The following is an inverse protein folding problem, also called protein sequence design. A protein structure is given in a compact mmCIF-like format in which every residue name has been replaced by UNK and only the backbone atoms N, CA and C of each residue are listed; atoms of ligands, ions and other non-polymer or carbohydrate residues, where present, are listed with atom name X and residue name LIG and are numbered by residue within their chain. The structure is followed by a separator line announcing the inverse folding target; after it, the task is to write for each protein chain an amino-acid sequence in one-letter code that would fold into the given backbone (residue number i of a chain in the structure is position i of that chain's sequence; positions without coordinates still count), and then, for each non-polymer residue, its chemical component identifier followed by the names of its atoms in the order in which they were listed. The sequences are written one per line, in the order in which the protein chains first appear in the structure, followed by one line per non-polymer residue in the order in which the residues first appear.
data_IF_159872963864
#
_entry.id   IF_159872963864
#
_cell.length_a   1.000
_cell.length_b   1.000
_cell.length_c   1.000
_cell.angle_alpha   90.00
_cell.angle_beta   90.00
_cell.angle_gamma   90.00
#
_symmetry.space_group_name_H-M   'P 1'
#
loop_
_entity.id
_entity.type
_entity.pdbx_description
1 polymer ?
#
# COMPACT_ATOMS: atom_id res chain seq x y z
N UNK A 1 -9.55 -7.72 1.36
CA UNK A 1 -8.73 -6.22 0.90
C UNK A 1 -8.75 -6.08 -0.50
N UNK A 2 -8.96 -5.13 -1.00
CA UNK A 2 -8.34 -4.67 -2.07
C UNK A 2 -7.36 -3.46 -2.44
N UNK A 3 -6.61 -4.50 -3.55
CA UNK A 3 -5.85 -3.47 -3.39
C UNK A 3 -5.69 -3.29 -5.24
N UNK A 4 -5.46 -1.45 -5.74
CA UNK A 4 -5.12 -1.38 -7.08
C UNK A 4 -6.47 -2.65 -7.72
N UNK A 5 -7.60 -2.18 -7.06
CA UNK A 5 -8.90 -2.91 -7.61
C UNK A 5 -9.05 -4.29 -7.51
N UNK A 6 -8.26 -4.78 -7.11
CA UNK A 6 -8.02 -6.41 -7.23
C UNK A 6 -8.27 -7.27 -5.54
N UNK A 7 -8.94 -7.85 -5.42
CA UNK A 7 -9.16 -8.55 -4.22
C UNK A 7 -7.74 -9.28 -3.87
N UNK A 8 -7.58 -9.40 -2.65
CA UNK A 8 -6.45 -10.24 -2.25
C UNK A 8 -6.66 -10.61 -0.69
N UNK A 9 -6.03 -11.91 -0.34
CA UNK A 9 -6.33 -11.83 1.03
C UNK A 9 -4.57 -11.66 1.33
N UNK A 10 -4.48 -11.36 2.54
CA UNK A 10 -3.27 -10.90 3.27
C UNK A 10 -3.71 -11.80 5.19
N UNK A 11 -2.96 -12.07 5.41
CA UNK A 11 -2.44 -12.26 6.67
C UNK A 11 -3.01 -11.34 7.35
N UNK A 12 -3.92 -11.56 8.60
CA UNK A 12 -4.41 -9.94 9.16
C UNK A 12 -2.78 -9.83 9.87
N UNK A 13 -2.89 -7.95 10.22
CA UNK A 13 -1.70 -7.33 10.96
C UNK A 13 -0.55 -7.51 9.69
N UNK A 14 -0.65 -6.96 8.56
CA UNK A 14 0.19 -6.40 7.93
C UNK A 14 0.19 -4.95 7.67
N UNK A 15 1.40 -4.24 7.66
CA UNK A 15 1.71 -3.06 7.66
C UNK A 15 1.58 -2.59 6.14
N UNK A 16 1.82 -1.37 5.39
CA UNK A 16 1.86 -0.93 4.36
C UNK A 16 3.16 -0.85 4.14
N UNK A 17 4.03 -0.47 4.77
CA UNK A 17 5.60 -0.81 4.95
C UNK A 17 5.69 -2.51 4.29
N UNK A 18 5.19 -3.25 4.92
CA UNK A 18 5.34 -4.47 4.58
C UNK A 18 5.23 -5.21 3.43
N UNK A 19 3.73 -4.76 3.15
CA UNK A 19 3.04 -4.94 1.76
C UNK A 19 3.91 -4.24 0.82
N UNK A 20 4.58 -3.15 0.92
CA UNK A 20 5.21 -2.79 -0.43
C UNK A 20 6.23 -3.48 -0.15
N UNK A 21 7.16 -4.48 0.45
CA UNK A 21 8.24 -4.78 0.29
C UNK A 21 7.64 -6.49 0.01
N UNK A 22 6.36 -7.12 0.20
CA UNK A 22 6.37 -7.97 -0.53
C UNK A 22 5.84 -8.10 -1.93
N UNK A 23 5.18 -6.53 -2.53
CA UNK A 23 5.69 -6.54 -3.78
C UNK A 23 6.77 -6.16 -4.53
N UNK A 24 7.57 -5.86 -3.86
CA UNK A 24 8.90 -5.71 -4.21
C UNK A 24 9.10 -3.83 -4.89
N UNK A 25 8.20 -3.33 -4.14
CA UNK A 25 8.08 -1.85 -3.99
C UNK A 25 8.91 -1.00 -3.07
N UNK A 26 9.74 0.41 -3.78
CA UNK A 26 10.25 1.00 -2.90
C UNK A 26 9.03 2.58 -2.31
N UNK A 27 9.21 2.53 -1.75
CA UNK A 27 8.22 3.32 -0.43
C UNK A 27 8.63 4.79 -1.40
N UNK A 28 9.79 5.37 -1.42
CA UNK A 28 10.33 6.13 -2.28
C UNK A 28 9.70 6.42 -3.39
N UNK A 29 9.56 5.37 -4.55
CA UNK A 29 9.09 5.25 -5.80
C UNK A 29 7.28 5.53 -5.81
N UNK A 30 6.72 5.42 -4.91
CA UNK A 30 5.13 4.80 -4.79
C UNK A 30 4.54 6.04 -3.72
N UNK A 31 3.02 6.43 -4.37
CA UNK A 31 2.21 7.30 -3.71
C UNK A 31 1.46 5.95 -2.95
N UNK A 32 1.03 6.19 -1.83
CA UNK A 32 -0.20 4.86 -1.28
C UNK A 32 -1.45 6.11 -0.54
N UNK A 33 -2.49 5.48 -1.26
CA UNK A 33 -3.87 6.36 -0.68
C UNK A 33 -4.49 4.88 -0.17
N UNK A 34 -5.10 5.17 1.13
CA UNK A 34 -5.94 4.42 1.99
C UNK A 34 -7.16 5.02 2.04
N UNK A 35 -8.36 4.32 1.56
CA UNK A 35 -9.77 4.31 1.64
C UNK A 35 -10.25 5.99 1.30
N UNK A 36 -9.54 6.75 0.50
CA UNK A 36 -9.54 7.90 0.02
C UNK A 36 -8.73 8.66 0.71
N UNK A 37 -8.02 8.48 1.36
CA UNK A 37 -6.93 9.52 2.16
C UNK A 37 -5.18 9.42 1.52
N UNK A 38 -4.51 9.94 0.87
CA UNK A 38 -3.26 9.90 0.86
C UNK A 38 -2.24 9.76 2.02
N UNK A 39 -1.30 8.29 2.14
CA UNK A 39 -1.17 8.03 3.56
C UNK A 39 0.16 8.85 3.67
N UNK A 40 1.15 9.96 4.50
CA UNK A 40 2.27 10.15 4.46
C UNK A 40 3.20 8.81 4.66
N UNK A 41 4.84 8.92 3.75
CA UNK A 41 5.26 7.47 3.89
C UNK A 41 5.49 7.23 5.45
N UNK A 42 5.82 8.21 6.28
CA UNK A 42 6.33 8.13 8.00
C UNK A 42 5.12 7.06 8.69
N UNK A 43 4.38 7.33 8.15
CA UNK A 43 3.32 6.34 8.48
C UNK A 43 3.09 5.08 7.96
N UNK A 44 3.70 5.01 7.29
CA UNK A 44 3.40 2.94 6.26
C UNK A 44 3.79 1.92 7.16
N UNK A 45 4.85 2.09 8.69
CA UNK A 45 4.65 0.94 9.10
C UNK A 45 4.36 1.08 10.62
N UNK A 46 3.37 2.20 10.73
CA UNK A 46 2.33 2.77 11.28
C UNK A 46 1.30 1.91 11.29
N UNK A 47 0.58 1.64 10.31
CA UNK A 47 -0.54 1.82 9.82
C UNK A 47 -1.19 -0.06 9.90
N UNK A 48 -1.52 -0.70 10.22
CA UNK A 48 -2.09 -1.91 10.13
C UNK A 48 -2.82 -2.24 8.99
N UNK A 49 -3.06 -3.07 8.05
CA UNK A 49 -4.21 -3.12 7.08
C UNK A 49 -5.34 -4.15 7.61
N UNK A 50 -6.49 -4.05 7.21
CA UNK A 50 -7.58 -4.57 7.78
C UNK A 50 -8.25 -5.08 6.51
N UNK A 51 -9.27 -6.35 6.55
CA UNK A 51 -9.36 -6.99 5.31
C UNK A 51 -10.70 -6.17 4.39
N UNK A 52 -11.01 -5.28 5.13
CA UNK A 52 -11.73 -3.95 4.57
C UNK A 52 -11.41 -2.73 3.89
N UNK A 53 -9.98 -3.08 3.94
CA UNK A 53 -9.76 -1.52 3.23
C UNK A 53 -9.61 -1.72 2.09
N UNK A 54 -9.41 -0.85 0.99
CA UNK A 54 -9.00 0.09 -0.40
C UNK A 54 -7.66 0.08 -0.20
N UNK A 55 -6.90 0.15 -1.08
CA UNK A 55 -5.67 0.44 -1.02
C UNK A 55 -5.05 0.71 -2.66
N UNK A 56 -4.79 1.89 -2.77
CA UNK A 56 -4.17 2.25 -3.94
C UNK A 56 -2.92 2.72 -4.06
N UNK A 57 -1.71 1.80 -4.66
CA UNK A 57 -0.27 2.30 -5.05
C UNK A 57 -0.19 2.26 -6.49
N UNK A 58 0.01 3.67 -6.47
CA UNK A 58 0.73 4.32 -7.44
C UNK A 58 2.34 4.48 -7.74
N UNK A 59 2.79 3.90 -8.62
CA UNK A 59 4.20 3.89 -8.59
C UNK A 59 4.85 4.45 -9.83
N UNK A 60 5.89 5.44 -9.31
CA UNK A 60 6.42 6.39 -10.96
C UNK A 60 7.11 5.52 -11.59
N UNK A 61 6.65 4.78 -12.76
CA UNK A 61 7.52 4.72 -13.70
C UNK A 61 8.20 5.59 -14.41
N UNK A 62 9.66 5.49 -14.21
CA UNK A 62 10.33 6.83 -14.93
C UNK A 62 10.51 6.20 -16.43
N UNK A 63 9.89 7.51 -16.66
CA UNK A 63 9.61 7.46 -18.08
C UNK A 63 11.50 8.13 -18.69
N UNK A 64 11.78 6.79 -20.04
CA UNK A 64 12.52 7.40 -20.92
C UNK A 64 11.39 8.33 -21.75
#
# INVERSE_FOLDING_TARGET
MIINGKNMEFDNGINIMELLKKFNLSEDKVVVELNYEIIPKEKFSQIVLNKEDKLEIVSFVGGG
#
